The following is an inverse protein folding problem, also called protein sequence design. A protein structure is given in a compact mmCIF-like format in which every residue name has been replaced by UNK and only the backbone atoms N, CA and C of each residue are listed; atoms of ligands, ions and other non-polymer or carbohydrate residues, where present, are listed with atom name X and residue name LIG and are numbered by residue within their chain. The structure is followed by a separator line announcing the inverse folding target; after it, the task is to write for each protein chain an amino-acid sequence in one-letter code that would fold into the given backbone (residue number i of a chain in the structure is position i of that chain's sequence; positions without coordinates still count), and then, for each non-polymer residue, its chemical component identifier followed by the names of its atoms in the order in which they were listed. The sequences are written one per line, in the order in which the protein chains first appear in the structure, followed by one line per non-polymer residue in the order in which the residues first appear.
data_IF_838924207750
#
_entry.id   IF_838924207750
#
_cell.length_a   1.000
_cell.length_b   1.000
_cell.length_c   1.000
_cell.angle_alpha   90.00
_cell.angle_beta   90.00
_cell.angle_gamma   90.00
#
_symmetry.space_group_name_H-M   'P 1'
#
loop_
_entity.id
_entity.type
_entity.pdbx_description
1 polymer ?
#
# COMPACT_ATOMS: atom_id res chain seq x y z
N UNK A 1 -5.80 -22.72 -15.83
CA UNK A 1 -5.68 -20.79 -15.83
C UNK A 1 -7.36 -20.50 -14.98
N UNK A 2 -7.12 -20.55 -13.78
CA UNK A 2 -8.04 -19.82 -12.83
C UNK A 2 -8.69 -18.16 -13.43
N UNK A 3 -9.61 -18.04 -13.67
CA UNK A 3 -10.25 -16.81 -13.58
C UNK A 3 -10.50 -16.37 -11.90
N UNK A 4 -9.46 -15.62 -11.63
CA UNK A 4 -9.87 -14.44 -10.76
C UNK A 4 -11.36 -13.84 -10.75
N UNK A 5 -12.09 -13.92 -9.72
CA UNK A 5 -13.84 -13.03 -10.23
C UNK A 5 -13.22 -11.95 -10.62
N UNK A 6 -14.16 -11.54 -11.15
CA UNK A 6 -14.70 -10.16 -11.81
C UNK A 6 -15.47 -9.32 -10.27
N UNK A 7 -15.13 -8.58 -9.88
CA UNK A 7 -16.46 -8.56 -8.56
C UNK A 7 -17.11 -7.06 -9.38
N UNK A 8 -18.17 -7.43 -9.61
CA UNK A 8 -19.25 -6.02 -9.48
C UNK A 8 -20.12 -5.70 -8.13
N UNK A 9 -19.64 -4.63 -8.09
CA UNK A 9 -20.28 -3.72 -6.70
C UNK A 9 -21.04 -2.98 -7.34
N UNK A 10 -22.21 -3.50 -6.31
CA UNK A 10 -23.85 -2.68 -7.01
C UNK A 10 -24.37 -2.16 -5.57
N UNK A 11 -24.98 -0.56 -5.44
CA UNK A 11 -25.20 0.13 -4.88
C UNK A 11 -26.18 -0.76 -3.50
N UNK A 12 -26.80 -1.77 -3.80
CA UNK A 12 -28.30 -2.52 -3.39
C UNK A 12 -27.94 -3.10 -2.43
N UNK A 13 -26.19 -3.72 -2.66
CA UNK A 13 -26.07 -4.66 -1.15
C UNK A 13 -24.29 -3.52 -1.22
N UNK A 14 -23.69 -3.11 -0.21
CA UNK A 14 -22.87 -2.80 0.17
C UNK A 14 -21.86 -3.81 0.43
N UNK A 15 -21.00 -4.00 -0.88
CA UNK A 15 -20.10 -5.14 -0.09
C UNK A 15 -18.95 -4.82 -0.74
N UNK A 16 -18.45 -4.14 1.04
CA UNK A 16 -17.21 -4.05 1.02
C UNK A 16 -16.46 -5.37 0.93
N UNK A 17 -15.60 -5.31 -0.61
CA UNK A 17 -14.68 -6.39 -0.86
C UNK A 17 -13.53 -5.73 0.09
N UNK A 18 -13.41 -6.37 0.96
CA UNK A 18 -11.89 -6.13 1.46
C UNK A 18 -10.90 -7.19 0.70
N UNK A 19 -9.90 -6.88 0.13
CA UNK A 19 -9.31 -7.50 0.00
C UNK A 19 -7.49 -7.40 0.70
N UNK A 20 -7.59 -8.63 1.53
CA UNK A 20 -6.30 -8.76 2.70
C UNK A 20 -5.27 -9.11 2.18
N UNK A 21 -4.06 -8.55 1.45
CA UNK A 21 -3.37 -9.25 0.85
C UNK A 21 -1.84 -9.41 2.07
N UNK A 22 -2.15 -10.17 3.31
CA UNK A 22 -0.81 -10.97 4.32
C UNK A 22 0.29 -11.29 2.91
N UNK A 23 1.30 -10.64 3.50
CA UNK A 23 2.22 -11.00 3.16
C UNK A 23 3.22 -11.45 4.27
N UNK A 24 3.08 -13.00 4.87
CA UNK A 24 3.66 -13.40 6.05
C UNK A 24 5.27 -13.37 5.45
N UNK A 25 6.08 -12.59 6.43
CA UNK A 25 7.63 -12.28 6.33
C UNK A 25 8.16 -13.52 6.20
N UNK A 26 9.67 -14.34 5.66
CA UNK A 26 9.58 -15.42 5.56
C UNK A 26 9.86 -15.86 7.32
N UNK A 27 9.84 -16.92 7.64
CA UNK A 27 10.12 -17.57 8.80
C UNK A 27 11.17 -18.38 8.33
N UNK A 28 12.41 -18.63 8.97
CA UNK A 28 13.51 -19.58 8.95
C UNK A 28 12.97 -20.68 9.28
N UNK A 29 13.27 -21.60 7.90
CA UNK A 29 13.68 -23.06 8.50
C UNK A 29 14.40 -23.72 10.01
N UNK A 30 13.94 -24.33 10.52
CA UNK A 30 14.82 -24.97 12.04
C UNK A 30 15.87 -25.71 11.08
N UNK A 31 17.25 -24.90 12.06
CA UNK A 31 18.13 -26.00 12.21
C UNK A 31 18.14 -27.13 13.36
N UNK A 32 18.51 -28.07 13.49
CA UNK A 32 18.31 -29.05 13.95
C UNK A 32 19.03 -28.94 15.39
N UNK A 33 19.10 -29.33 16.72
CA UNK A 33 19.25 -28.84 18.03
C UNK A 33 20.86 -29.74 18.60
N UNK A 34 21.89 -28.99 18.99
CA UNK A 34 22.88 -29.23 20.25
C UNK A 34 23.70 -28.56 20.73
N UNK A 35 22.69 -28.41 22.19
CA UNK A 35 23.52 -28.28 23.42
C UNK A 35 24.65 -28.87 23.58
N UNK A 36 25.96 -28.61 24.64
CA UNK A 36 25.67 -27.76 25.45
C UNK A 36 26.78 -26.40 25.81
N UNK A 37 27.04 -25.85 26.43
CA UNK A 37 27.37 -25.89 27.69
C UNK A 37 27.31 -24.53 28.83
N UNK A 38 26.92 -24.54 29.86
CA UNK A 38 26.58 -23.38 31.09
C UNK A 38 28.01 -23.36 31.83
N UNK A 39 28.20 -21.72 31.86
CA UNK A 39 28.66 -21.11 32.71
C UNK A 39 27.95 -20.07 33.98
N UNK A 40 28.08 -20.37 34.93
CA UNK A 40 27.35 -19.03 35.88
C UNK A 40 28.20 -18.33 36.50
N UNK A 41 27.80 -16.69 36.51
CA UNK A 41 28.08 -15.76 37.76
C UNK A 41 27.35 -14.70 37.13
N UNK A 42 26.86 -14.24 38.54
CA UNK A 42 26.04 -13.08 39.28
C UNK A 42 26.61 -12.00 39.44
N UNK A 43 25.30 -10.85 38.89
CA UNK A 43 25.52 -9.66 39.67
C UNK A 43 24.29 -8.65 40.07
N UNK A 44 23.86 -8.24 40.82
CA UNK A 44 22.71 -7.51 41.36
C UNK A 44 22.72 -5.91 40.84
N UNK A 45 21.89 -4.96 40.64
CA UNK A 45 21.97 -3.66 40.31
C UNK A 45 22.14 -2.91 40.93
N UNK A 46 22.50 -1.90 40.61
CA UNK A 46 22.79 -0.23 41.18
C UNK A 46 21.50 0.89 40.44
N UNK A 47 21.08 1.27 41.30
CA UNK A 47 20.14 1.93 40.63
C UNK A 47 20.50 3.31 40.41
N UNK A 48 20.28 4.58 39.35
CA UNK A 48 20.70 5.96 39.44
C UNK A 48 19.40 6.15 38.44
N UNK A 49 18.44 7.06 39.08
CA UNK A 49 17.53 7.70 38.56
C UNK A 49 17.79 9.06 38.41
N UNK A 50 16.85 9.82 37.22
CA UNK A 50 16.98 11.44 36.49
C UNK A 50 17.37 11.83 35.26
N UNK A 51 16.86 12.11 34.12
CA UNK A 51 15.97 13.64 34.62
C UNK A 51 14.89 13.19 33.45
N UNK A 52 13.40 13.31 33.70
CA UNK A 52 12.39 13.36 32.94
C UNK A 52 12.51 14.89 32.07
N UNK A 53 12.72 14.58 30.48
CA UNK A 53 12.13 15.09 29.32
C UNK A 53 10.61 15.56 29.83
N UNK A 54 10.68 17.20 29.88
CA UNK A 54 9.17 17.87 29.35
C UNK A 54 8.44 16.80 28.50
N UNK A 55 7.38 16.63 28.99
CA UNK A 55 5.80 16.25 28.08
C UNK A 55 5.76 17.14 26.91
N UNK A 56 6.35 16.41 25.49
CA UNK A 56 5.71 16.87 24.18
C UNK A 56 4.25 16.59 24.67
N UNK A 57 3.42 18.04 23.42
CA UNK A 57 2.23 17.87 23.64
C UNK A 57 1.73 17.04 22.86
N UNK A 58 1.11 15.84 22.45
CA UNK A 58 0.64 14.63 21.73
C UNK A 58 0.40 15.26 20.42
N UNK A 59 -0.11 16.70 20.13
CA UNK A 59 0.02 17.11 18.96
C UNK A 59 1.38 16.70 17.89
N UNK A 60 2.38 16.99 18.94
CA UNK A 60 3.49 17.25 18.37
C UNK A 60 4.25 15.92 17.78
N UNK A 61 3.88 14.52 18.50
CA UNK A 61 3.83 13.26 18.12
C UNK A 61 2.98 12.28 17.13
N UNK A 62 1.79 12.82 16.94
CA UNK A 62 0.92 13.36 15.71
C UNK A 62 1.77 13.74 14.54
N UNK A 63 2.68 14.62 14.50
CA UNK A 63 3.37 15.20 13.49
C UNK A 63 4.59 14.00 12.47
N UNK A 64 4.65 13.54 13.47
CA UNK A 64 6.22 12.90 13.03
C UNK A 64 6.41 11.41 12.21
N UNK A 65 5.34 11.86 11.47
CA UNK A 65 5.47 10.14 10.08
C UNK A 65 5.09 11.04 9.21
N UNK A 66 4.56 12.07 8.62
CA UNK A 66 4.42 12.97 7.40
C UNK A 66 5.46 13.44 6.74
N UNK A 67 6.14 13.29 5.58
CA UNK A 67 7.40 13.76 4.91
C UNK A 67 7.11 14.31 3.69
N UNK A 68 7.50 15.77 3.22
CA UNK A 68 7.40 16.09 1.64
C UNK A 68 8.46 15.08 0.89
N UNK A 69 7.85 13.79 0.12
CA UNK A 69 8.73 12.68 -1.00
C UNK A 69 9.05 13.57 -2.12
N UNK A 70 8.36 14.58 -2.71
CA UNK A 70 8.80 14.62 -3.81
C UNK A 70 7.26 16.08 -4.41
N UNK A 71 7.66 16.13 -5.78
CA UNK A 71 6.31 17.09 -6.33
C UNK A 71 5.78 17.02 -7.62
N UNK A 72 4.43 17.08 -7.84
CA UNK A 72 3.91 17.05 -8.93
C UNK A 72 4.77 18.24 -9.87
N UNK A 73 4.55 18.21 -11.28
CA UNK A 73 4.58 19.18 -12.34
C UNK A 73 3.86 20.65 -12.38
N UNK A 74 3.24 20.77 -11.12
CA UNK A 74 2.11 21.84 -11.07
C UNK A 74 2.82 22.15 -9.60
N UNK A 75 3.76 21.44 -8.85
CA UNK A 75 4.37 21.82 -7.56
C UNK A 75 3.55 21.44 -6.51
N UNK A 76 2.34 21.03 -6.33
CA UNK A 76 1.58 20.20 -5.72
C UNK A 76 2.54 18.70 -5.07
N UNK A 77 2.64 19.37 -3.52
CA UNK A 77 3.37 18.40 -2.80
C UNK A 77 2.73 16.66 -2.98
N UNK A 78 3.82 15.73 -2.76
CA UNK A 78 3.59 14.27 -2.33
C UNK A 78 4.10 14.12 -1.38
N UNK A 79 3.43 13.27 -0.26
CA UNK A 79 4.16 13.10 1.35
C UNK A 79 4.13 11.39 1.00
N UNK A 80 5.03 11.36 2.13
CA UNK A 80 5.33 9.64 2.52
C UNK A 80 5.01 9.70 3.72
N UNK A 81 4.62 8.26 4.46
CA UNK A 81 4.39 8.27 5.56
C UNK A 81 4.89 7.15 5.94
N UNK A 82 5.61 7.18 6.79
CA UNK A 82 7.11 6.15 7.59
C UNK A 82 6.21 5.52 8.70
N UNK A 83 6.04 3.67 8.58
CA UNK A 83 5.19 2.48 9.32
C UNK A 83 6.83 1.93 10.28
N UNK A 84 6.25 1.54 11.25
CA UNK A 84 7.66 0.86 12.06
C UNK A 84 6.86 0.21 13.09
N UNK A 85 6.84 -1.73 13.24
CA UNK A 85 6.56 -2.44 14.00
C UNK A 85 7.93 -2.51 15.23
N UNK A 86 6.74 -3.19 15.92
CA UNK A 86 7.56 -3.30 17.57
C UNK A 86 9.07 -4.27 17.13
N UNK A 87 8.77 -5.11 15.88
CA UNK A 87 9.77 -5.78 15.72
C UNK A 87 11.09 -5.32 14.77
N UNK A 88 11.05 -3.75 14.45
CA UNK A 88 11.96 -3.05 14.05
C UNK A 88 11.54 -3.39 12.46
N UNK A 89 10.60 -3.67 11.55
CA UNK A 89 10.33 -3.67 10.22
C UNK A 89 9.77 -2.09 10.25
N UNK A 90 9.96 -1.62 9.19
CA UNK A 90 9.76 -0.14 8.37
C UNK A 90 9.38 -0.12 6.50
N UNK A 91 8.17 0.29 7.07
CA UNK A 91 7.81 0.52 5.86
C UNK A 91 7.78 1.94 5.19
N UNK A 92 7.52 2.37 4.03
CA UNK A 92 6.98 3.78 3.72
C UNK A 92 6.06 3.76 2.26
N UNK A 93 5.06 4.16 2.69
CA UNK A 93 3.92 4.63 1.90
C UNK A 93 4.07 6.09 1.37
N UNK A 94 3.75 6.11 0.33
CA UNK A 94 3.29 7.61 -0.57
C UNK A 94 2.50 7.77 -1.34
N UNK A 95 1.78 8.66 -0.95
CA UNK A 95 0.55 9.75 -1.86
C UNK A 95 0.29 9.59 -2.91
N UNK A 96 1.46 9.20 -4.06
CA UNK A 96 1.44 9.17 -5.69
C UNK A 96 1.08 7.59 -5.32
N UNK A 97 -0.21 6.93 -5.90
CA UNK A 97 0.01 5.51 -6.81
C UNK A 97 -0.75 4.88 -5.06
N UNK A 98 -0.92 5.37 -4.22
CA UNK A 98 -0.74 4.54 -2.86
C UNK A 98 0.31 3.65 -2.78
N UNK A 99 1.62 3.92 -3.05
CA UNK A 99 2.83 3.02 -3.72
C UNK A 99 3.56 2.74 -2.28
N UNK A 100 3.60 1.55 -1.69
CA UNK A 100 4.79 0.91 -0.69
C UNK A 100 6.54 1.00 -1.71
N UNK A 101 7.02 2.47 -0.98
CA UNK A 101 8.11 2.80 -1.86
C UNK A 101 9.26 2.02 -1.01
N UNK A 102 9.33 1.17 0.05
CA UNK A 102 10.41 0.80 1.00
C UNK A 102 9.64 0.24 1.46
N UNK A 103 10.05 -1.09 1.92
CA UNK A 103 10.19 -1.79 3.27
C UNK A 103 11.60 -2.54 3.67
N UNK A 104 12.04 -2.34 4.83
CA UNK A 104 13.04 -2.54 5.28
C UNK A 104 13.21 -3.61 6.73
N UNK A 105 13.13 -5.07 6.96
CA UNK A 105 13.14 -6.11 7.63
C UNK A 105 14.45 -6.37 8.24
N UNK A 106 13.74 -6.60 9.53
CA UNK A 106 15.61 -6.63 10.87
C UNK A 106 15.74 -8.38 10.07
N UNK A 107 17.09 -8.42 10.39
CA UNK A 107 17.48 -10.20 9.74
C UNK A 107 17.91 -10.81 11.18
N UNK A 108 18.19 -12.06 11.47
CA UNK A 108 18.77 -12.57 12.72
C UNK A 108 19.85 -12.65 12.89
N UNK A 109 20.52 -11.93 12.39
CA UNK A 109 22.20 -11.54 12.56
C UNK A 109 21.90 -10.48 13.08
N UNK A 110 21.17 -9.20 13.11
CA UNK A 110 21.15 -8.03 13.76
C UNK A 110 21.21 -7.18 12.52
N UNK A 111 21.69 -7.35 11.29
CA UNK A 111 21.42 -6.98 9.85
C UNK A 111 19.74 -6.23 9.86
N UNK A 112 20.07 -5.42 8.65
CA UNK A 112 18.55 -4.97 8.00
C UNK A 112 18.58 -5.21 6.29
N UNK A 113 17.47 -5.48 6.00
CA UNK A 113 17.21 -5.67 4.39
C UNK A 113 15.92 -5.33 3.66
N UNK A 114 16.55 -4.25 2.75
CA UNK A 114 15.12 -3.80 1.76
C UNK A 114 14.98 -4.95 1.08
N UNK A 115 13.11 -5.28 1.23
CA UNK A 115 12.44 -6.74 0.58
C UNK A 115 11.81 -5.90 -0.96
N UNK A 116 11.50 -5.08 -1.44
CA UNK A 116 10.86 -4.38 -2.58
C UNK A 116 11.55 -3.49 -3.33
N UNK A 117 11.26 -3.40 -4.25
CA UNK A 117 11.90 -2.67 -5.50
C UNK A 117 10.81 -1.03 -5.32
N UNK A 118 12.04 -0.30 -5.51
CA UNK A 118 11.59 1.17 -5.77
C UNK A 118 12.54 2.16 -5.52
N UNK A 119 12.47 3.62 -6.16
CA UNK A 119 13.14 4.50 -6.52
C UNK A 119 13.71 5.94 -5.31
N UNK A 120 14.18 6.06 -5.06
CA UNK A 120 14.99 7.08 -4.05
C UNK A 120 14.09 8.48 -4.70
N UNK A 121 13.72 8.44 -5.33
CA UNK A 121 13.72 9.82 -6.39
C UNK A 121 11.83 9.83 -6.66
N UNK A 122 10.96 11.10 -6.09
CA UNK A 122 9.70 11.15 -6.80
C UNK A 122 9.47 10.68 -8.52
N UNK A 123 10.69 11.91 -8.59
CA UNK A 123 10.33 12.09 -10.21
C UNK A 123 10.99 11.07 -11.45
N UNK A 124 11.33 9.66 -10.61
CA UNK A 124 11.21 8.52 -11.37
C UNK A 124 10.11 7.47 -10.88
N UNK A 125 9.11 7.59 -10.32
CA UNK A 125 8.19 6.86 -10.18
C UNK A 125 7.18 7.44 -11.75
N UNK A 126 6.35 8.55 -12.45
CA UNK A 126 6.10 8.87 -13.09
C UNK A 126 7.10 8.53 -14.58
N UNK A 127 8.18 8.85 -14.02
CA UNK A 127 8.67 8.69 -15.92
C UNK A 127 9.28 7.30 -16.13
N UNK A 128 9.46 6.57 -15.10
CA UNK A 128 9.95 4.97 -15.05
C UNK A 128 9.52 3.57 -15.03
N UNK A 129 8.76 3.74 -13.86
CA UNK A 129 7.46 2.88 -13.70
C UNK A 129 6.36 3.36 -12.88
N UNK A 130 5.42 2.89 -13.04
CA UNK A 130 4.20 4.14 -12.65
C UNK A 130 3.42 2.75 -11.93
N UNK A 131 3.93 1.65 -12.05
CA UNK A 131 3.32 0.28 -11.03
C UNK A 131 4.17 -0.35 -10.10
N UNK A 132 5.46 0.27 -10.07
CA UNK A 132 6.62 -0.21 -9.16
C UNK A 132 5.82 0.29 -7.17
N UNK A 133 5.31 -0.94 -7.03
CA UNK A 133 4.82 -0.79 -5.31
C UNK A 133 3.65 -0.20 -5.62
N UNK A 134 2.92 0.42 -6.53
CA UNK A 134 1.69 1.25 -6.95
C UNK A 134 0.29 0.34 -6.35
N UNK A 135 -1.19 0.89 -6.55
CA UNK A 135 -1.98 0.31 -6.24
C UNK A 135 -2.83 0.48 -7.81
N UNK A 136 -2.77 -0.49 -8.67
CA UNK A 136 -3.54 -0.90 -9.91
C UNK A 136 -5.38 -0.98 -9.68
N UNK A 137 -5.61 -0.39 -10.52
CA UNK A 137 -7.04 -0.02 -10.50
C UNK A 137 -7.63 1.00 -11.68
N UNK A 138 -9.03 0.83 -11.29
CA UNK A 138 -10.31 0.88 -11.19
C UNK A 138 -9.80 -1.15 -11.39
N UNK A 139 -9.36 -1.08 -12.40
CA UNK A 139 -9.61 -2.99 -12.63
C UNK A 139 -7.78 -3.29 -13.17
N UNK A 140 -7.55 -4.10 -12.44
CA UNK A 140 -6.02 -4.17 -12.36
C UNK A 140 -6.20 -4.91 -13.83
N UNK A 141 -4.64 -5.34 -13.97
CA UNK A 141 -4.89 -6.62 -15.32
C UNK A 141 -5.15 -5.90 -16.68
N UNK A 142 -5.32 -6.71 -17.62
CA UNK A 142 -5.79 -6.45 -19.08
C UNK A 142 -7.71 -6.75 -18.73
N UNK A 143 -8.15 -5.56 -19.54
CA UNK A 143 -9.70 -6.26 -20.44
C UNK A 143 -9.33 -6.09 -21.77
N UNK A 144 -9.90 -6.78 -22.11
CA UNK A 144 -9.62 -7.42 -23.94
C UNK A 144 -10.78 -6.29 -24.46
N UNK A 145 -9.63 -5.74 -25.72
CA UNK A 145 -10.43 -4.76 -26.32
C UNK A 145 -11.04 -3.60 -25.85
N UNK A 146 -10.76 -3.38 -24.76
CA UNK A 146 -11.10 -2.58 -23.63
C UNK A 146 -12.70 -2.79 -23.10
N UNK A 147 -13.32 -3.74 -23.71
CA UNK A 147 -14.55 -3.81 -23.68
C UNK A 147 -15.35 -4.53 -22.15
N UNK A 148 -16.26 -3.81 -22.02
CA UNK A 148 -17.24 -4.84 -21.27
C UNK A 148 -18.72 -4.52 -20.99
N UNK A 149 -19.76 -5.75 -20.51
CA UNK A 149 -20.91 -4.79 -20.66
C UNK A 149 -21.39 -4.96 -18.97
N UNK A 150 -22.59 -4.15 -18.93
CA UNK A 150 -22.91 -4.31 -17.63
C UNK A 150 -24.36 -4.07 -17.34
N UNK A 151 -25.27 -5.19 -17.30
CA UNK A 151 -26.63 -4.75 -17.48
C UNK A 151 -27.25 -4.89 -18.81
N UNK A 152 -26.23 -5.05 -19.69
CA UNK A 152 -26.66 -4.89 -21.07
C UNK A 152 -26.18 -3.96 -22.03
N UNK A 153 -25.61 -2.96 -21.04
CA UNK A 153 -24.85 -1.35 -21.85
C UNK A 153 -23.49 -1.88 -21.44
N UNK A 154 -22.76 -1.98 -22.98
CA UNK A 154 -21.52 -1.46 -23.28
C UNK A 154 -21.22 -0.26 -22.85
N UNK A 155 -19.32 -0.29 -22.75
CA UNK A 155 -18.65 0.60 -22.06
C UNK A 155 -17.19 0.06 -23.04
N UNK A 156 -16.62 1.42 -22.92
CA UNK A 156 -15.32 1.11 -22.88
C UNK A 156 -14.26 2.05 -22.11
N UNK A 157 -13.11 1.18 -22.07
CA UNK A 157 -12.06 1.52 -21.49
C UNK A 157 -10.83 2.02 -22.25
N UNK A 158 -10.28 3.03 -22.49
CA UNK A 158 -8.78 3.67 -23.04
C UNK A 158 -7.99 1.75 -23.15
N UNK A 159 -7.86 2.49 -24.68
CA UNK A 159 -6.87 1.34 -24.77
C UNK A 159 -5.03 1.28 -24.89
N UNK A 160 -4.72 1.47 -23.78
CA UNK A 160 -3.53 1.75 -23.48
C UNK A 160 -2.28 1.34 -23.68
N UNK A 161 -3.01 -0.05 -23.93
CA UNK A 161 -1.63 -1.50 -24.22
C UNK A 161 -1.93 -1.20 -25.93
N UNK A 162 -0.51 -0.53 -26.17
CA UNK A 162 -0.57 -0.75 -27.78
C UNK A 162 -1.81 -0.64 -28.88
N UNK A 163 -2.79 0.29 -27.81
CA UNK A 163 -4.34 0.33 -28.71
C UNK A 163 -4.81 -1.02 -28.76
N UNK A 164 -4.56 -1.92 -27.95
CA UNK A 164 -5.20 -3.18 -27.86
C UNK A 164 -6.39 -3.72 -26.90
N UNK A 165 -5.60 -3.40 -25.57
CA UNK A 165 -6.63 -3.67 -24.44
C UNK A 165 -6.35 -2.43 -23.55
N UNK A 166 -7.18 -2.66 -22.99
CA UNK A 166 -6.84 -1.66 -21.31
C UNK A 166 -6.76 -2.35 -20.18
N UNK A 167 -5.31 -2.07 -19.81
CA UNK A 167 -4.29 -2.30 -18.86
C UNK A 167 -4.13 -1.22 -17.44
N UNK A 168 -4.28 -2.00 -16.31
CA UNK A 168 -4.29 -1.40 -15.50
C UNK A 168 -5.04 -0.15 -14.71
N UNK A 169 -6.07 -0.59 -15.48
CA UNK A 169 -7.32 0.71 -15.18
C UNK A 169 -7.02 2.09 -16.71
N UNK A 170 -6.38 2.04 -17.09
CA UNK A 170 -6.13 2.59 -18.45
C UNK A 170 -4.84 4.08 -18.06
N UNK A 171 -4.82 5.05 -19.09
CA UNK A 171 -3.41 5.52 -19.34
C UNK A 171 -2.81 6.13 -17.91
N UNK A 172 -3.73 7.03 -17.17
CA UNK A 172 -4.33 7.75 -15.71
C UNK A 172 -4.71 6.87 -14.74
N UNK A 173 -4.71 5.24 -14.75
CA UNK A 173 -4.87 4.59 -13.56
C UNK A 173 -4.40 4.49 -12.19
N UNK A 174 -4.84 3.97 -11.46
CA UNK A 174 -4.63 4.68 -9.78
C UNK A 174 -3.89 4.54 -9.53
N UNK A 175 -2.45 3.93 -10.08
CA UNK A 175 -1.28 3.88 -9.96
C UNK A 175 -0.64 5.29 -9.93
N UNK A 176 -1.25 6.20 -10.74
CA UNK A 176 -0.63 7.00 -11.66
C UNK A 176 -1.42 8.32 -11.09
N UNK A 177 -1.75 8.24 -9.58
CA UNK A 177 -2.87 9.55 -9.70
C UNK A 177 -2.46 9.75 -7.78
N UNK A 178 -2.49 11.48 -7.31
CA UNK A 178 -2.52 11.16 -5.93
C UNK A 178 -3.52 10.92 -5.14
N UNK A 179 -3.09 10.20 -4.32
CA UNK A 179 -4.21 10.21 -3.31
C UNK A 179 -4.32 10.57 -2.55
N UNK A 180 -5.37 10.92 -0.89
CA UNK A 180 -5.12 11.67 -0.15
C UNK A 180 -4.65 10.82 1.13
N UNK A 181 -3.24 11.01 1.76
CA UNK A 181 -3.53 10.34 3.19
C UNK A 181 -4.61 10.70 4.34
N UNK A 182 -5.42 9.74 4.50
CA UNK A 182 -6.58 10.30 5.32
C UNK A 182 -6.39 10.02 6.68
N UNK A 183 -5.81 8.60 6.89
CA UNK A 183 -5.32 8.34 8.36
C UNK A 183 -3.48 8.35 8.42
N UNK A 184 -2.57 8.19 9.49
CA UNK A 184 -1.41 7.85 9.58
C UNK A 184 -1.27 7.81 11.09
N UNK A 185 -0.42 6.64 11.71
CA UNK A 185 0.19 6.79 12.99
C UNK A 185 1.46 6.14 12.77
N UNK A 186 1.94 5.56 14.03
CA UNK A 186 3.77 5.23 14.08
C UNK A 186 3.38 3.51 12.97
N UNK A 187 2.27 3.01 13.20
CA UNK A 187 2.26 1.31 12.35
C UNK A 187 1.32 1.13 11.42
N UNK A 188 0.32 2.21 11.20
CA UNK A 188 -0.82 2.41 9.89
C UNK A 188 -0.61 3.62 9.49
N UNK A 189 -0.90 3.68 7.89
CA UNK A 189 -1.36 4.49 7.29
C UNK A 189 -2.51 4.21 6.43
N UNK A 190 -3.54 4.94 6.01
CA UNK A 190 -4.99 4.72 4.89
C UNK A 190 -5.02 5.82 4.21
N UNK A 191 -4.77 5.73 3.06
CA UNK A 191 -4.91 6.52 1.53
C UNK A 191 -6.05 6.39 0.87
N UNK A 192 -6.74 7.59 0.53
CA UNK A 192 -8.42 7.44 -0.38
C UNK A 192 -7.85 8.07 -1.44
N UNK A 193 -8.97 7.22 -3.09
CA UNK A 193 -8.62 7.86 -4.17
C UNK A 193 -10.45 7.62 -4.60
N UNK A 194 -11.04 8.96 -4.71
CA UNK A 194 -12.22 9.03 -5.66
C UNK A 194 -11.97 9.08 -6.62
N UNK A 195 -13.08 8.11 -7.67
CA UNK A 195 -12.22 7.55 -9.37
C UNK A 195 -14.19 8.21 -9.45
N UNK A 196 -14.43 9.29 -10.45
CA UNK A 196 -15.45 10.19 -10.61
C UNK A 196 -16.69 9.03 -11.34
N UNK A 197 -17.95 9.26 -11.07
CA UNK A 197 -18.25 8.37 -12.54
C UNK A 197 -17.90 8.82 -13.95
N UNK A 198 -17.73 7.57 -14.81
CA UNK A 198 -17.11 7.85 -16.21
C UNK A 198 -15.92 7.94 -16.26
N UNK A 199 -15.22 8.10 -15.38
CA UNK A 199 -13.47 7.94 -15.11
C UNK A 199 -12.97 7.07 -15.77
N UNK A 200 -12.28 7.16 -16.81
CA UNK A 200 -11.54 6.12 -17.79
C UNK A 200 -13.00 5.25 -18.62
N UNK A 201 -13.99 5.83 -18.34
CA UNK A 201 -14.94 5.27 -19.20
C UNK A 201 -15.51 4.09 -18.04
N UNK A 202 -15.08 4.22 -16.65
CA UNK A 202 -16.25 3.44 -15.94
C UNK A 202 -17.06 3.86 -15.10
N UNK A 203 -18.45 3.64 -15.13
CA UNK A 203 -19.80 3.47 -14.53
C UNK A 203 -19.76 3.77 -13.24
N UNK A 204 -20.34 4.64 -12.23
CA UNK A 204 -20.44 4.94 -11.20
C UNK A 204 -19.19 5.69 -10.50
N UNK A 205 -19.32 6.44 -9.63
CA UNK A 205 -18.60 7.11 -8.40
C UNK A 205 -17.54 5.34 -7.76
N UNK A 206 -16.61 5.63 -7.80
CA UNK A 206 -16.03 4.58 -6.47
C UNK A 206 -15.02 5.97 -5.86
N UNK A 207 -15.42 5.62 -4.53
CA UNK A 207 -14.11 5.64 -3.17
C UNK A 207 -13.45 4.15 -2.90
N UNK A 208 -12.08 4.55 -2.92
CA UNK A 208 -11.04 3.61 -2.64
C UNK A 208 -10.14 3.78 -1.57
N UNK A 209 -10.22 3.07 -0.32
CA UNK A 209 -9.58 2.97 0.31
C UNK A 209 -8.17 2.07 0.42
N UNK A 210 -6.57 1.98 0.47
CA UNK A 210 -5.76 1.32 0.91
C UNK A 210 -5.18 1.63 1.66
N UNK A 211 -5.16 0.90 3.09
CA UNK A 211 -4.70 0.77 4.85
C UNK A 211 -3.36 0.04 4.43
N UNK A 212 -2.64 0.75 5.19
CA UNK A 212 -1.01 -0.04 5.51
C UNK A 212 -1.25 -0.21 6.77
N UNK A 213 -0.76 -1.47 7.12
CA UNK A 213 -0.41 -1.50 8.93
C UNK A 213 0.69 -2.82 8.65
N UNK A 214 1.52 -2.55 9.44
CA UNK A 214 3.01 -3.00 10.13
C UNK A 214 1.97 -3.93 11.56
N UNK A 215 1.55 -5.03 11.92
CA UNK A 215 1.18 -5.36 13.62
C UNK A 215 2.23 -6.84 13.63
N UNK A 216 2.13 -6.41 15.23
CA UNK A 216 2.89 -7.61 15.20
C UNK A 216 4.39 -8.35 14.88
N UNK A 217 4.22 -9.42 15.42
CA UNK A 217 5.51 -10.44 14.24
C UNK A 217 5.49 -9.98 12.69
N UNK A 218 6.60 -9.90 12.25
CA UNK A 218 6.50 -9.19 11.05
C UNK A 218 5.73 -9.42 9.82
N UNK A 219 4.98 -8.83 9.84
CA UNK A 219 3.03 -8.86 8.90
C UNK A 219 3.62 -7.25 8.47
N UNK A 220 3.49 -6.84 7.01
CA UNK A 220 2.56 -6.19 6.53
C UNK A 220 1.25 -6.35 6.05
N UNK A 221 0.83 -5.86 6.27
CA UNK A 221 -1.00 -5.94 6.00
C UNK A 221 -1.62 -4.94 5.32
N UNK A 222 -1.50 -5.36 3.93
CA UNK A 222 -2.62 -4.46 2.41
C UNK A 222 -3.84 -4.70 2.32
N UNK A 223 -4.91 -3.47 3.23
CA UNK A 223 -5.86 -3.67 2.55
C UNK A 223 -6.95 -2.71 1.92
N UNK A 224 -7.33 -3.21 0.62
CA UNK A 224 -7.69 -2.54 -0.06
C UNK A 224 -9.52 -2.85 -0.16
N UNK A 225 -10.03 -1.81 0.16
CA UNK A 225 -11.58 -1.45 -0.12
C UNK A 225 -12.36 -0.58 -1.05
N UNK A 226 -13.39 -0.97 -1.58
CA UNK A 226 -13.72 -0.13 -2.69
C UNK A 226 -15.45 0.18 -2.31
N UNK A 227 -16.05 1.38 -2.44
CA UNK A 227 -17.44 1.68 -2.28
C UNK A 227 -18.03 2.31 -3.58
N UNK A 228 -19.29 2.14 -3.98
CA UNK A 228 -19.85 2.62 -5.24
C UNK A 228 -21.13 3.38 -5.34
N UNK A 229 -21.60 4.17 -5.78
CA UNK A 229 -22.96 4.47 -5.81
C UNK A 229 -23.90 4.03 -7.24
N UNK A 230 -23.03 3.25 -8.74
CA UNK A 230 -23.81 2.58 -9.14
C UNK A 230 -22.55 1.19 -9.57
N UNK A 231 -23.68 0.64 -10.19
CA UNK A 231 -23.16 -0.90 -10.67
C UNK A 231 -21.87 -0.46 -11.68
N UNK A 232 -20.27 -1.30 -11.09
CA UNK A 232 -19.01 -1.22 -11.92
C UNK A 232 -18.09 -2.52 -11.52
N UNK A 233 -17.29 -2.38 -12.59
CA UNK A 233 -16.34 -3.90 -11.98
C UNK A 233 -15.36 -3.29 -11.75
N UNK A 234 -14.68 -3.71 -10.47
CA UNK A 234 -13.35 -3.29 -9.79
C UNK A 234 -12.69 -4.56 -9.52
N UNK A 235 -11.58 -4.33 -9.76
CA UNK A 235 -10.32 -5.39 -9.48
C UNK A 235 -9.11 -4.70 -9.09
N UNK A 236 -8.78 -4.54 -7.85
CA UNK A 236 -7.41 -3.86 -7.25
C UNK A 236 -6.29 -4.68 -7.07
N UNK A 237 -5.30 -4.28 -6.86
CA UNK A 237 -3.97 -5.11 -7.26
C UNK A 237 -2.81 -4.13 -6.33
N UNK A 238 -2.04 -5.05 -5.61
CA UNK A 238 -0.97 -4.58 -5.15
C UNK A 238 0.03 -4.42 -6.51
N UNK A 239 1.36 -3.72 -6.74
CA UNK A 239 2.33 -4.34 -7.64
C UNK A 239 3.64 -4.23 -7.27
N UNK A 240 3.52 -4.36 -5.91
CA UNK A 240 5.08 -4.28 -5.54
C UNK A 240 6.29 -5.89 -6.24
N UNK A 241 7.08 -5.59 -6.11
CA UNK A 241 8.11 -6.57 -6.82
C UNK A 241 9.40 -6.93 -5.83
#
# INVERSE_FOLDING_TARGET
MSARPVIIISPAMPRTSTWVIVSPMPQPGAPASSSPTRATTSSTPTSTASASEPDRPASELLALTKTVFGHLDDGTPIHEAVLRSDSGAEARVMEWGAVLRDLVVPLPNGGRQRVVLGFPDFADYPKHSPHMGAIAGRFANRIGGGRFALDGVEYQAPLNEHGRNSLHGGGQGFGKRPWTLVHHDGASATLALVSPAGDAGYPGTLDVFCRYSLAGAPTLRIELTATTDAPTIVNLAHHSY
#
